data_IF_696172097486
#
_entry.id   IF_696172097486
#
_cell.length_a   1.000
_cell.length_b   1.000
_cell.length_c   1.000
_cell.angle_alpha   90.00
_cell.angle_beta   90.00
_cell.angle_gamma   90.00
#
_symmetry.space_group_name_H-M   'P 1'
#
loop_
_entity.id
_entity.type
_entity.pdbx_description
1 polymer ?
#
# COMPACT_ATOMS: atom_id res chain seq x y z
N UNK A 1 15.98 -2.01 15.21
CA UNK A 1 16.47 -1.20 14.35
C UNK A 1 16.61 0.75 14.96
N UNK A 2 15.14 0.62 16.07
CA UNK A 2 14.98 1.88 16.41
C UNK A 2 14.59 3.05 16.13
N UNK A 3 13.78 3.56 16.39
CA UNK A 3 12.94 4.64 16.12
C UNK A 3 12.79 5.74 15.31
N UNK A 4 14.12 5.68 15.06
CA UNK A 4 14.35 6.97 14.16
C UNK A 4 15.06 6.05 12.83
N UNK A 5 15.45 4.86 12.80
CA UNK A 5 15.35 3.96 11.47
C UNK A 5 14.23 3.59 10.79
N UNK A 6 12.99 3.14 12.11
CA UNK A 6 11.52 3.20 11.18
C UNK A 6 10.93 3.88 10.36
N UNK A 7 11.06 5.42 11.20
CA UNK A 7 10.55 6.18 10.34
C UNK A 7 11.40 6.79 9.25
N UNK A 8 12.24 6.84 9.53
CA UNK A 8 13.40 6.77 8.12
C UNK A 8 12.73 5.82 6.61
N UNK A 9 12.75 4.81 7.24
CA UNK A 9 11.67 3.68 6.35
C UNK A 9 10.78 3.74 5.93
N UNK A 10 9.86 4.85 6.75
CA UNK A 10 8.68 4.82 6.29
C UNK A 10 8.45 6.38 5.45
N UNK A 11 9.11 6.91 5.60
CA UNK A 11 9.86 7.96 4.68
C UNK A 11 10.15 7.93 3.44
N UNK A 12 10.65 7.05 3.08
CA UNK A 12 11.25 6.11 1.99
C UNK A 12 10.11 5.32 1.03
N UNK A 13 9.62 4.73 1.75
CA UNK A 13 8.26 4.20 1.07
C UNK A 13 7.59 5.25 0.90
N UNK A 14 7.14 6.18 1.28
CA UNK A 14 5.85 7.08 1.29
C UNK A 14 6.41 7.81 -0.30
N UNK A 15 7.74 8.01 -0.72
CA UNK A 15 8.50 8.64 -1.50
C UNK A 15 8.21 8.20 -2.82
N UNK A 16 8.41 6.91 -2.75
CA UNK A 16 8.64 5.32 -4.06
C UNK A 16 7.18 5.76 -4.17
N UNK A 17 6.05 5.13 -2.84
CA UNK A 17 5.02 4.82 -3.46
C UNK A 17 4.37 6.60 -4.05
N UNK A 18 4.41 7.85 -4.05
CA UNK A 18 3.94 9.23 -3.72
C UNK A 18 4.79 8.89 -6.05
N UNK A 19 5.82 8.87 -6.08
CA UNK A 19 6.47 8.97 -7.30
C UNK A 19 5.67 7.95 -8.17
N UNK A 20 5.47 6.37 -7.64
CA UNK A 20 5.15 5.53 -8.58
C UNK A 20 3.25 6.04 -8.92
N UNK A 21 2.72 5.85 -7.70
CA UNK A 21 0.98 6.76 -7.61
C UNK A 21 0.85 8.36 -9.12
N UNK A 22 1.78 9.18 -8.69
CA UNK A 22 1.60 10.16 -9.89
C UNK A 22 2.22 9.66 -11.13
N UNK A 23 3.51 9.05 -11.37
CA UNK A 23 3.50 8.30 -13.16
C UNK A 23 2.18 8.37 -13.31
N UNK A 24 1.42 7.66 -12.56
CA UNK A 24 0.10 6.89 -12.98
C UNK A 24 -1.01 7.42 -13.41
N UNK A 25 -1.25 8.27 -12.05
CA UNK A 25 -2.32 9.82 -12.17
C UNK A 25 -2.10 10.94 -11.26
N UNK A 26 -1.69 11.71 -11.81
CA UNK A 26 -1.78 12.83 -10.19
C UNK A 26 -2.96 13.19 -9.28
N UNK A 27 -4.30 12.79 -9.53
CA UNK A 27 -4.72 12.39 -8.48
C UNK A 27 -4.73 11.46 -7.34
N UNK A 28 -4.49 10.31 -7.77
CA UNK A 28 -4.21 9.26 -7.10
C UNK A 28 -3.69 9.51 -5.41
N UNK A 29 -4.45 9.62 -4.49
CA UNK A 29 -3.87 10.17 -3.09
C UNK A 29 -3.61 8.93 -2.21
N UNK A 30 -2.19 9.35 -1.55
CA UNK A 30 -1.42 8.27 -1.07
C UNK A 30 -1.39 9.40 0.98
N UNK A 31 -2.11 8.03 1.60
CA UNK A 31 -2.30 8.85 3.19
C UNK A 31 -1.54 7.61 3.86
N UNK A 32 -0.46 8.38 5.28
CA UNK A 32 -0.20 7.56 6.06
C UNK A 32 -1.49 7.24 7.12
N UNK A 33 -1.80 6.16 7.66
CA UNK A 33 -3.11 6.20 8.67
C UNK A 33 -2.98 5.57 9.62
N UNK A 34 -1.53 5.39 10.51
CA UNK A 34 -1.04 4.83 11.45
C UNK A 34 0.15 4.00 11.37
N UNK A 35 1.09 4.05 12.01
CA UNK A 35 2.14 2.85 12.43
C UNK A 35 2.78 2.76 10.96
N UNK A 36 2.68 1.57 10.56
CA UNK A 36 2.98 1.33 9.33
C UNK A 36 2.26 1.17 8.33
N UNK A 37 0.87 1.68 8.08
CA UNK A 37 0.30 1.29 7.35
C UNK A 37 -0.06 3.09 6.42
N UNK A 38 -0.51 2.60 5.05
CA UNK A 38 -0.45 3.35 3.89
C UNK A 38 -1.87 2.95 3.50
N UNK A 39 -2.78 4.22 3.21
CA UNK A 39 -4.19 3.77 2.03
C UNK A 39 -3.99 4.33 0.99
N UNK A 40 -4.59 4.31 -0.18
CA UNK A 40 -3.95 4.81 -1.49
C UNK A 40 -5.65 4.58 -1.94
N UNK A 41 -6.07 5.78 -2.61
CA UNK A 41 -7.33 6.50 -3.10
C UNK A 41 -6.35 6.49 -4.54
N UNK A 42 -8.01 5.37 -5.36
CA UNK A 42 -7.89 5.43 -6.47
C UNK A 42 -9.10 6.51 -7.47
N UNK A 43 -9.13 7.55 -7.34
CA UNK A 43 -10.27 8.61 -7.85
C UNK A 43 -10.77 7.99 -9.79
N UNK A 44 -12.25 6.96 -10.03
CA UNK A 44 -12.55 6.66 -11.36
C UNK A 44 -11.73 5.92 -11.55
N UNK A 45 -10.92 5.00 -10.68
CA UNK A 45 -10.52 3.58 -11.13
C UNK A 45 -11.54 2.47 -10.84
N UNK A 46 -11.82 1.36 -11.85
CA UNK A 46 -12.31 -0.16 -11.00
C UNK A 46 -11.35 -1.01 -10.79
N UNK A 47 -11.42 -1.65 -10.29
CA UNK A 47 -10.38 -3.00 -9.07
C UNK A 47 -9.28 -3.84 -10.41
N UNK A 48 -9.96 -3.89 -11.63
CA UNK A 48 -8.54 -4.03 -12.47
C UNK A 48 -7.13 -2.94 -12.55
N UNK A 49 -8.01 -1.79 -12.92
CA UNK A 49 -7.19 -0.97 -13.49
C UNK A 49 -6.14 -0.19 -11.55
N UNK A 50 -7.12 -0.22 -10.50
CA UNK A 50 -6.58 0.15 -9.01
C UNK A 50 -5.27 -1.00 -9.74
N UNK A 51 -5.38 -2.51 -9.15
CA UNK A 51 -4.55 -3.65 -9.28
C UNK A 51 -3.31 -3.40 -9.99
N UNK A 52 -3.34 -2.80 -11.21
CA UNK A 52 -2.49 -2.83 -12.17
C UNK A 52 -1.27 -1.86 -11.35
N UNK A 53 -1.96 -0.38 -10.77
CA UNK A 53 -1.08 0.22 -10.21
C UNK A 53 -0.79 -0.35 -8.44
N UNK A 54 -1.18 -0.82 -7.91
CA UNK A 54 -0.79 -1.57 -6.95
C UNK A 54 0.31 -2.94 -7.01
N UNK A 55 0.13 -3.41 -8.31
CA UNK A 55 1.14 -4.67 -8.55
C UNK A 55 2.26 -3.38 -9.11
N UNK A 56 2.09 -2.10 -9.48
CA UNK A 56 3.65 -1.33 -9.89
C UNK A 56 4.29 -1.19 -8.56
N UNK A 57 2.82 -0.47 -7.33
CA UNK A 57 3.81 -0.04 -6.12
C UNK A 57 4.14 -1.24 -5.01
N UNK A 58 3.76 -2.43 -5.45
CA UNK A 58 4.00 -3.61 -4.48
C UNK A 58 5.45 -4.05 -5.32
N UNK A 59 5.59 -3.77 -6.55
CA UNK A 59 7.21 -3.99 -7.52
C UNK A 59 7.87 -3.21 -6.87
N UNK A 60 7.56 -1.99 -6.85
CA UNK A 60 8.96 -1.10 -6.42
C UNK A 60 9.09 -1.08 -5.31
N UNK A 61 8.62 -1.53 -4.31
CA UNK A 61 8.52 -1.54 -2.92
C UNK A 61 9.45 -2.57 -2.05
N UNK A 62 8.78 -3.62 -2.44
CA UNK A 62 10.05 -4.96 -2.32
C UNK A 62 11.16 -5.08 -2.75
N UNK A 63 11.40 -4.08 -3.87
CA UNK A 63 12.57 -4.36 -4.19
C UNK A 63 13.34 -2.92 -3.67
N UNK A 64 13.17 -2.41 -2.55
CA UNK A 64 14.05 -1.35 -1.95
C UNK A 64 14.69 -2.32 -0.83
N UNK A 65 15.98 -1.65 -0.56
CA UNK A 65 17.03 -2.08 0.30
C UNK A 65 17.22 -0.83 0.93
N UNK A 66 16.96 -0.48 2.34
CA UNK A 66 17.36 0.80 3.15
C UNK A 66 18.25 0.55 3.96
N UNK A 67 19.46 1.09 3.56
CA UNK A 67 20.60 1.15 4.57
C UNK A 67 20.42 1.44 5.66
N UNK A 68 20.86 0.97 7.19
CA UNK A 68 20.41 1.36 8.29
C UNK A 68 21.97 0.67 9.28
N UNK A 69 22.28 2.09 9.36
CA UNK A 69 23.76 1.69 10.25
C UNK A 69 25.11 0.98 9.01
N UNK A 70 25.05 -0.19 9.78
CA UNK A 70 25.99 -1.41 8.64
C UNK A 70 25.21 -2.12 7.72
N UNK A 71 23.65 -2.11 8.02
CA UNK A 71 22.86 -3.38 7.57
C UNK A 71 22.23 -2.59 6.39
N UNK A 72 21.95 -3.23 5.38
CA UNK A 72 20.59 -2.76 4.84
C UNK A 72 19.64 -3.93 4.81
N UNK A 73 17.94 -3.15 5.05
CA UNK A 73 17.30 -3.70 4.96
C UNK A 73 16.21 -4.17 3.97
N UNK A 74 15.80 -5.17 3.28
CA UNK A 74 14.77 -5.43 2.39
C UNK A 74 13.38 -5.30 3.27
N UNK A 75 12.83 -4.73 2.33
CA UNK A 75 11.40 -3.98 2.72
C UNK A 75 10.69 -5.31 1.92
N UNK A 76 9.31 -5.12 2.80
CA UNK A 76 7.99 -6.34 1.79
C UNK A 76 7.00 -5.78 2.35
N UNK A 77 5.93 -5.49 1.67
CA UNK A 77 4.55 -5.10 1.88
C UNK A 77 3.68 -6.59 1.19
N UNK A 78 2.44 -5.96 2.36
CA UNK A 78 1.24 -6.75 1.84
C UNK A 78 -0.10 -6.07 1.42
N UNK A 79 -0.86 -6.22 0.72
CA UNK A 79 -1.89 -5.57 0.10
C UNK A 79 -3.21 -5.97 0.37
N UNK A 80 -4.15 -4.98 0.72
CA UNK A 80 -5.35 -5.50 0.27
C UNK A 80 -6.41 -4.22 -0.34
N UNK A 81 -6.58 -4.75 -1.69
CA UNK A 81 -7.45 -4.13 -2.38
C UNK A 81 -9.17 -3.90 -2.72
N UNK A 82 -9.52 -3.09 -2.98
CA UNK A 82 -11.34 -3.26 -3.31
C UNK A 82 -11.58 -2.31 -3.97
N UNK A 83 -12.79 -2.49 -4.97
CA UNK A 83 -13.31 -1.46 -5.11
C UNK A 83 -14.81 -1.20 -4.72
N UNK A 84 -14.73 0.28 -4.74
CA UNK A 84 -16.34 0.54 -3.86
C UNK A 84 -17.46 0.43 -4.82
N UNK A 85 -18.24 -0.33 -4.32
CA UNK A 85 -19.37 -1.24 -4.42
C UNK A 85 -21.11 0.07 -4.51
N UNK A 86 -21.45 -0.17 -5.55
CA UNK A 86 -22.68 0.55 -5.27
C UNK A 86 -24.07 0.41 -4.18
N UNK A 87 -23.49 -0.74 -3.69
CA UNK A 87 -24.39 -1.49 -2.53
C UNK A 87 -23.95 -1.03 -1.32
N UNK A 88 -22.53 -0.83 -1.08
CA UNK A 88 -21.91 -0.30 -0.18
C UNK A 88 -22.57 0.73 0.98
N UNK A 89 -23.18 0.54 2.01
CA UNK A 89 -23.72 1.33 2.84
C UNK A 89 -23.18 2.35 3.68
N UNK A 90 -22.22 2.48 3.70
CA UNK A 90 -21.51 3.40 4.15
C UNK A 90 -19.79 2.82 3.95
N UNK A 91 -19.23 4.29 3.93
CA UNK A 91 -17.75 4.04 4.07
C UNK A 91 -16.70 3.41 4.61
N UNK A 92 -17.26 3.40 6.16
CA UNK A 92 -16.91 2.19 7.00
C UNK A 92 -17.13 0.63 6.14
N UNK A 93 -18.22 0.40 5.75
CA UNK A 93 -18.48 -1.00 4.90
C UNK A 93 -17.18 -1.23 4.22
N UNK A 94 -17.23 -0.50 2.96
CA UNK A 94 -15.88 -0.18 2.05
C UNK A 94 -14.74 -0.89 2.97
N UNK A 95 -14.19 -0.05 3.34
CA UNK A 95 -13.23 0.42 4.31
C UNK A 95 -12.42 -1.48 4.84
N UNK A 96 -14.15 -1.71 5.74
CA UNK A 96 -13.88 -3.00 6.43
C UNK A 96 -13.26 -4.18 5.21
N UNK A 97 -13.76 -3.91 3.88
CA UNK A 97 -13.57 -5.10 3.15
C UNK A 97 -12.05 -4.79 2.83
N UNK A 98 -11.29 -3.57 2.51
CA UNK A 98 -10.32 -3.53 2.07
C UNK A 98 -9.30 -4.10 3.38
N UNK A 99 -9.69 -3.62 4.26
CA UNK A 99 -8.79 -4.08 5.61
C UNK A 99 -8.94 -5.80 5.92
N UNK A 100 -9.80 -6.42 5.38
CA UNK A 100 -10.22 -7.91 5.46
C UNK A 100 -8.92 -8.09 4.32
N UNK A 101 -9.08 -7.82 2.99
CA UNK A 101 -8.34 -7.94 1.96
C UNK A 101 -6.69 -7.92 2.97
N UNK A 102 -6.38 -6.74 3.20
CA UNK A 102 -5.05 -6.63 3.65
C UNK A 102 -4.59 -7.77 4.64
N UNK A 103 -5.62 -7.98 5.71
CA UNK A 103 -5.36 -9.11 6.57
C UNK A 103 -5.12 -10.45 6.07
N UNK A 104 -6.08 -10.98 5.15
CA UNK A 104 -6.02 -12.42 4.07
C UNK A 104 -4.33 -12.17 3.78
N UNK A 105 -3.84 -11.20 3.10
CA UNK A 105 -3.01 -11.35 2.20
C UNK A 105 -1.42 -11.39 3.26
N UNK A 106 -1.68 -10.44 4.99
CA UNK A 106 -1.01 -11.00 6.02
C UNK A 106 -0.93 -12.10 6.37
N UNK A 107 -1.88 -12.66 6.56
CA UNK A 107 -2.17 -14.28 7.42
C UNK A 107 -1.27 -15.47 6.39
N UNK A 108 -1.72 -15.11 4.93
CA UNK A 108 -1.47 -16.37 4.11
C UNK A 108 -0.27 -15.78 3.03
N UNK A 109 0.95 -15.64 3.95
CA UNK A 109 2.26 -15.93 3.98
C UNK A 109 3.41 -14.35 3.65
N UNK A 110 2.11 -12.99 3.97
CA UNK A 110 2.79 -11.70 3.63
C UNK A 110 3.38 -11.49 1.73
N UNK A 111 3.63 -10.40 1.54
CA UNK A 111 4.41 -9.86 0.42
C UNK A 111 3.27 -10.29 -0.38
N UNK A 112 2.16 -9.92 -0.58
CA UNK A 112 1.31 -10.45 -1.66
C UNK A 112 0.00 -9.09 -1.37
N UNK A 113 -0.92 -9.76 -2.88
CA UNK A 113 -1.75 -8.36 -3.02
C UNK A 113 -3.37 -9.05 -2.80
N UNK A 114 -3.97 -8.94 -2.59
CA UNK A 114 -5.67 -9.52 -1.79
C UNK A 114 -6.66 -8.01 -2.95
N UNK A 115 -7.45 -9.01 -3.93
CA UNK A 115 -8.16 -7.99 -4.65
C UNK A 115 -9.42 -8.65 -4.89
N UNK A 116 -10.57 -8.34 -3.65
CA UNK A 116 -11.72 -8.54 -3.87
C UNK A 116 -13.08 -7.38 -4.57
#
# INVERSE_FOLDING_TARGET
>A
YGHLAGDKILQHVAQVATIVCRANNPQIALYRTGGEEFNVIFPNYDLTEALAVAEQLFAAINHIAVPVNDHQIQLSISVGLSELAADDQSPTAFYQRVDANLYHSKKHGRMQITAK
#
